data_IF_666361926474
#
_entry.id   IF_666361926474
#
_cell.length_a   1.000
_cell.length_b   1.000
_cell.length_c   1.000
_cell.angle_alpha   90.00
_cell.angle_beta   90.00
_cell.angle_gamma   90.00
#
_symmetry.space_group_name_H-M   'P 1'
#
loop_
_entity.id
_entity.type
_entity.pdbx_description
1 polymer ?
#
# COMPACT_ATOMS: atom_id res chain seq x y z
N UNK A 1 -48.80 3.32 48.01
CA UNK A 1 -48.55 3.71 46.88
C UNK A 1 -46.99 3.41 46.46
N UNK A 2 -46.62 2.81 45.66
CA UNK A 2 -45.73 2.28 44.72
C UNK A 2 -44.79 3.18 44.38
N UNK A 3 -43.05 3.46 44.58
CA UNK A 3 -41.84 3.94 44.06
C UNK A 3 -41.74 3.26 43.07
N UNK A 4 -41.70 3.63 41.87
CA UNK A 4 -41.53 3.15 40.72
C UNK A 4 -40.06 3.78 40.71
N UNK A 5 -39.06 3.09 40.27
CA UNK A 5 -37.66 3.11 39.82
C UNK A 5 -37.32 2.44 38.41
N UNK A 6 -37.22 3.58 37.40
CA UNK A 6 -37.27 3.34 36.19
C UNK A 6 -35.44 3.16 36.04
N UNK A 7 -35.11 1.78 35.45
CA UNK A 7 -34.29 1.09 35.36
C UNK A 7 -33.62 1.38 33.77
N UNK A 8 -32.76 2.64 33.47
CA UNK A 8 -31.91 2.51 32.16
C UNK A 8 -31.41 1.20 31.89
N UNK A 9 -31.86 0.40 31.00
CA UNK A 9 -31.30 -0.53 30.29
C UNK A 9 -30.48 -0.03 29.29
N UNK A 10 -29.11 0.45 29.52
CA UNK A 10 -27.84 0.73 28.19
C UNK A 10 -28.09 -0.51 27.35
N UNK A 11 -28.64 0.15 26.19
CA UNK A 11 -28.37 -0.69 24.89
C UNK A 11 -27.10 -1.31 24.31
N UNK A 12 -26.79 -2.65 24.29
CA UNK A 12 -25.94 -2.84 24.09
C UNK A 12 -24.94 -2.80 22.88
N UNK A 13 -25.67 -2.80 21.87
CA UNK A 13 -25.65 -2.23 20.13
C UNK A 13 -25.18 -0.89 20.26
N UNK A 14 -25.29 0.29 21.07
CA UNK A 14 -24.34 1.38 21.24
C UNK A 14 -22.95 1.29 21.48
N UNK A 15 -23.03 0.25 22.86
CA UNK A 15 -21.63 -0.11 23.02
C UNK A 15 -20.74 -0.76 22.53
N UNK A 16 -21.03 -1.48 21.88
CA UNK A 16 -20.40 -2.19 20.29
C UNK A 16 -20.15 -1.17 19.29
N UNK A 17 -21.16 -0.28 19.32
CA UNK A 17 -20.15 0.60 17.66
C UNK A 17 -19.13 1.46 18.14
N UNK A 18 -19.59 2.18 19.53
CA UNK A 18 -18.38 2.98 19.91
C UNK A 18 -16.76 2.18 20.38
N UNK A 19 -16.92 0.54 21.16
CA UNK A 19 -15.72 0.01 20.64
C UNK A 19 -15.50 -0.92 19.49
N UNK A 20 -15.91 -0.56 18.78
CA UNK A 20 -15.53 -1.03 17.35
C UNK A 20 -14.79 0.64 17.03
N UNK A 21 -15.08 1.42 16.58
CA UNK A 21 -14.62 2.50 16.32
C UNK A 21 -13.38 3.19 17.22
N UNK A 22 -13.08 2.46 18.90
CA UNK A 22 -11.97 2.32 19.78
C UNK A 22 -11.00 1.78 19.13
N UNK A 23 -11.06 0.45 18.43
CA UNK A 23 -10.92 -0.92 17.95
C UNK A 23 -9.83 -0.22 16.83
N UNK A 24 -10.70 0.61 15.86
CA UNK A 24 -9.60 1.38 14.61
C UNK A 24 -8.96 1.98 15.00
N UNK A 25 -9.15 2.94 15.82
CA UNK A 25 -7.50 3.95 16.42
C UNK A 25 -6.28 3.70 17.36
N UNK A 26 -6.90 2.31 17.87
CA UNK A 26 -5.72 1.48 18.23
C UNK A 26 -5.18 0.37 17.06
N UNK A 27 -5.72 0.75 16.18
CA UNK A 27 -5.53 -0.48 14.62
C UNK A 27 -4.12 0.53 14.38
N UNK A 28 -4.35 1.46 14.04
CA UNK A 28 -2.68 2.41 13.56
C UNK A 28 -3.59 2.75 12.12
N UNK A 29 -3.62 4.02 11.89
CA UNK A 29 -3.55 4.74 10.26
C UNK A 29 -2.74 3.82 9.50
N UNK A 30 -3.35 3.12 8.44
CA UNK A 30 -2.96 2.77 7.16
C UNK A 30 -1.90 3.87 6.53
N UNK A 31 -0.71 3.75 6.51
CA UNK A 31 0.11 4.61 5.51
C UNK A 31 0.69 4.25 4.71
N UNK A 32 0.45 5.38 3.46
CA UNK A 32 1.46 5.47 2.37
C UNK A 32 2.49 5.93 2.15
N UNK A 33 3.85 5.24 2.08
CA UNK A 33 4.90 5.50 1.84
C UNK A 33 5.32 5.32 0.24
N UNK A 34 5.93 5.99 -0.30
CA UNK A 34 6.60 6.39 -1.26
C UNK A 34 8.25 5.84 -1.40
N UNK A 35 8.39 5.21 -1.77
CA UNK A 35 9.73 3.93 -2.01
C UNK A 35 10.18 4.01 -3.07
N UNK A 36 11.80 5.25 -3.27
CA UNK A 36 12.24 5.17 -4.89
C UNK A 36 12.01 6.74 -5.87
N UNK A 37 12.56 6.52 -6.58
CA UNK A 37 13.11 6.22 -7.35
C UNK A 37 14.70 5.82 -7.46
N UNK A 38 15.56 6.88 -6.67
CA UNK A 38 16.84 6.38 -6.64
C UNK A 38 17.07 5.92 -5.10
N UNK A 39 16.36 5.64 -4.43
CA UNK A 39 16.19 4.96 -2.80
C UNK A 39 17.68 4.19 -2.59
N UNK A 40 18.46 4.01 -2.09
CA UNK A 40 20.02 3.83 -1.89
C UNK A 40 19.50 1.82 -1.79
N UNK A 41 18.79 1.57 -1.31
CA UNK A 41 18.02 0.42 -0.89
C UNK A 41 17.25 -0.46 -2.06
N UNK A 42 17.39 0.32 -3.18
CA UNK A 42 16.41 -0.67 -4.47
C UNK A 42 17.94 -0.72 -5.56
N UNK A 43 18.28 -1.84 -5.87
CA UNK A 43 19.11 -2.39 -6.36
C UNK A 43 18.55 -1.93 -8.27
N UNK A 44 19.16 -0.95 -8.83
CA UNK A 44 18.55 -0.26 -9.82
C UNK A 44 17.70 1.07 -9.68
N UNK A 45 16.64 1.29 -10.72
CA UNK A 45 15.65 2.39 -10.52
C UNK A 45 14.44 1.79 -10.53
N UNK A 46 14.27 2.30 -9.56
CA UNK A 46 12.41 1.44 -8.77
C UNK A 46 11.47 2.17 -8.04
N UNK A 47 10.54 2.80 -8.40
CA UNK A 47 9.76 3.75 -7.35
C UNK A 47 8.67 2.27 -6.78
N UNK A 48 8.38 2.08 -5.90
CA UNK A 48 7.57 1.87 -4.88
C UNK A 48 6.18 2.19 -4.12
N UNK A 49 5.31 2.18 -4.22
CA UNK A 49 4.39 2.88 -2.94
C UNK A 49 3.45 1.94 -2.85
N UNK A 50 4.32 1.69 -1.28
CA UNK A 50 3.92 1.04 -0.35
C UNK A 50 2.64 1.35 0.40
N UNK A 51 1.75 0.21 0.95
CA UNK A 51 0.78 0.59 1.63
C UNK A 51 1.11 0.08 3.09
N UNK A 52 1.70 0.26 4.39
CA UNK A 52 1.80 0.18 5.54
C UNK A 52 0.87 0.12 7.04
N UNK A 53 0.46 -0.80 7.29
CA UNK A 53 -0.07 -0.85 8.78
C UNK A 53 1.27 -1.65 9.58
N UNK A 54 1.74 -0.18 9.95
CA UNK A 54 3.00 -0.80 11.03
C UNK A 54 3.95 -1.12 9.95
N UNK A 55 4.20 -2.39 10.67
CA UNK A 55 5.72 -3.03 9.99
C UNK A 55 5.25 -4.07 9.20
N UNK A 56 3.91 -4.11 8.39
CA UNK A 56 2.87 -4.78 7.76
C UNK A 56 2.91 -4.28 6.45
N UNK A 57 3.37 -4.69 5.18
CA UNK A 57 3.00 -4.10 4.04
C UNK A 57 1.51 -5.10 3.42
N UNK A 58 1.14 -4.18 3.09
CA UNK A 58 -0.53 -4.54 2.61
C UNK A 58 -1.00 -4.29 1.34
N UNK A 59 0.24 -3.47 0.78
CA UNK A 59 -0.43 -3.35 -0.59
C UNK A 59 1.12 -2.82 -1.25
N UNK A 60 1.82 -3.04 -1.86
CA UNK A 60 3.00 -2.86 -3.02
C UNK A 60 2.49 -2.54 -4.56
N UNK A 61 3.02 -0.73 -5.30
CA UNK A 61 2.27 -1.10 -6.24
C UNK A 61 3.87 -0.63 -7.06
N UNK A 62 4.28 -1.59 -7.43
CA UNK A 62 5.69 -0.89 -8.72
C UNK A 62 4.95 0.25 -9.59
N UNK A 63 6.29 1.00 -9.52
CA UNK A 63 6.21 1.71 -10.72
C UNK A 63 7.21 1.82 -11.62
N UNK A 64 7.24 1.23 -12.60
CA UNK A 64 8.19 0.39 -13.64
C UNK A 64 8.81 1.55 -15.35
N UNK A 65 9.63 1.21 -15.38
CA UNK A 65 10.33 1.80 -16.74
C UNK A 65 11.33 2.63 -16.70
N UNK A 66 11.79 3.01 -15.85
CA UNK A 66 12.58 4.18 -15.60
C UNK A 66 13.99 3.77 -16.02
N UNK A 67 14.08 2.60 -16.72
CA UNK A 67 14.91 1.67 -17.26
C UNK A 67 14.87 1.42 -18.65
N UNK A 68 13.51 1.70 -19.49
CA UNK A 68 12.55 1.31 -20.24
C UNK A 68 13.59 2.20 -21.90
N UNK A 69 14.99 1.81 -22.00
CA UNK A 69 15.69 2.05 -23.27
C UNK A 69 15.02 1.97 -24.90
N UNK A 70 14.05 1.52 -24.54
CA UNK A 70 13.15 1.34 -26.38
C UNK A 70 13.84 -0.02 -26.80
N UNK A 71 14.47 -0.86 -26.24
CA UNK A 71 15.38 -1.97 -26.84
C UNK A 71 14.35 -2.85 -28.32
N UNK A 72 13.04 -2.45 -28.10
CA UNK A 72 12.51 -3.32 -29.51
C UNK A 72 12.57 -2.13 -30.30
N UNK A 73 12.51 -1.05 -30.29
CA UNK A 73 12.53 -0.24 -31.44
C UNK A 73 13.66 -0.02 -31.92
N UNK A 74 15.04 -0.29 -30.80
CA UNK A 74 16.09 -0.41 -31.67
C UNK A 74 16.27 -1.57 -32.55
N UNK A 75 15.76 -2.57 -32.24
CA UNK A 75 15.95 -4.07 -32.99
C UNK A 75 15.49 -3.97 -34.28
N UNK A 76 14.80 -3.43 -34.47
CA UNK A 76 13.54 -3.06 -35.72
C UNK A 76 14.48 -2.20 -36.99
N UNK A 77 15.68 -1.24 -36.57
CA UNK A 77 16.23 -0.88 -37.39
C UNK A 77 17.80 -1.40 -37.16
N UNK A 78 17.93 -3.00 -36.79
CA UNK A 78 19.31 -3.43 -36.84
C UNK A 78 19.11 -5.12 -37.91
N UNK A 79 20.01 -5.76 -38.02
CA UNK A 79 20.39 -6.54 -38.51
C UNK A 79 19.85 -7.74 -37.68
N UNK A 80 20.04 -9.06 -37.79
CA UNK A 80 19.78 -10.18 -36.59
C UNK A 80 21.26 -10.15 -36.09
N UNK A 81 22.41 -10.23 -36.55
CA UNK A 81 24.05 -10.21 -36.29
C UNK A 81 23.87 -8.72 -35.11
N UNK A 82 23.56 -7.98 -35.54
CA UNK A 82 23.83 -6.80 -34.99
C UNK A 82 23.25 -6.20 -33.80
N UNK A 83 22.03 -7.22 -33.54
CA UNK A 83 21.14 -6.50 -32.07
C UNK A 83 21.85 -8.18 -31.16
N UNK A 84 22.49 -8.56 -31.09
CA UNK A 84 23.01 -9.95 -30.26
C UNK A 84 23.81 -8.97 -28.91
N UNK A 85 24.30 -8.30 -29.61
CA UNK A 85 24.88 -7.49 -27.92
C UNK A 85 24.47 -6.85 -27.10
N UNK A 86 22.62 -6.99 -27.81
CA UNK A 86 21.44 -6.10 -26.65
C UNK A 86 20.88 -6.84 -25.85
N UNK A 87 20.70 -8.34 -26.10
CA UNK A 87 20.24 -9.86 -25.83
C UNK A 87 21.13 -10.49 -24.66
#
# INVERSE_FOLDING_TARGET
MATVHDIEFRDARTSASAAADELQDIQGEKMVLNMGPSHPSTHGVLRIVLELDGEIITKAVPDVGYLHRGDEKIAENMTYTQFIPYT
#
